data_IF_664132144854
#
_entry.id   IF_664132144854
#
_cell.length_a   1.000
_cell.length_b   1.000
_cell.length_c   1.000
_cell.angle_alpha   90.00
_cell.angle_beta   90.00
_cell.angle_gamma   90.00
#
_symmetry.space_group_name_H-M   'P 1'
#
loop_
_entity.id
_entity.type
_entity.pdbx_description
1 polymer ?
#
# COMPACT_ATOMS: atom_id res chain seq x y z
N UNK A 1 2.42 23.95 2.11
CA UNK A 1 1.98 23.26 3.15
C UNK A 1 2.37 24.37 4.55
N UNK A 2 3.60 25.00 4.03
CA UNK A 2 3.88 25.89 5.40
C UNK A 2 3.28 26.39 6.13
N UNK A 3 2.27 27.33 5.74
CA UNK A 3 0.98 28.19 5.85
C UNK A 3 -0.28 27.31 6.85
N UNK A 4 -0.46 26.20 6.18
CA UNK A 4 -1.22 25.19 6.94
C UNK A 4 -0.82 24.61 8.09
N UNK A 5 0.32 24.33 7.89
CA UNK A 5 1.23 23.78 9.54
C UNK A 5 0.93 24.61 10.52
N UNK A 6 2.36 25.95 9.89
CA UNK A 6 1.62 27.08 11.03
C UNK A 6 0.31 27.52 11.44
N UNK A 7 -0.74 27.37 10.74
CA UNK A 7 -2.18 27.76 11.48
C UNK A 7 -2.29 27.08 12.47
N UNK A 8 -1.99 25.72 12.10
CA UNK A 8 -2.97 24.08 12.95
C UNK A 8 -1.82 24.39 14.10
N UNK A 9 0.01 24.60 14.12
CA UNK A 9 0.27 25.03 15.72
C UNK A 9 -0.34 25.76 16.52
N UNK A 10 -0.71 26.85 16.03
CA UNK A 10 -1.52 28.17 16.80
C UNK A 10 -2.88 27.92 17.02
N UNK A 11 -3.03 26.63 17.01
CA UNK A 11 -5.15 26.49 17.49
C UNK A 11 -4.78 26.28 19.17
N UNK A 12 -6.02 26.79 20.02
CA UNK A 12 -6.11 27.36 21.05
C UNK A 12 -6.34 26.04 21.45
N UNK A 13 -6.53 24.63 21.12
CA UNK A 13 -6.66 23.22 21.49
C UNK A 13 -6.13 22.54 20.36
N UNK A 14 -5.32 21.75 20.80
CA UNK A 14 -4.52 20.82 19.48
C UNK A 14 -5.05 19.74 19.21
N UNK A 15 -5.27 20.22 17.73
CA UNK A 15 -5.48 19.05 16.79
C UNK A 15 -5.40 17.73 17.02
N UNK A 16 -6.64 16.75 16.81
CA UNK A 16 -6.37 15.30 17.16
C UNK A 16 -6.66 14.38 15.82
N UNK A 17 -7.21 14.86 14.82
CA UNK A 17 -7.61 14.40 13.81
C UNK A 17 -6.95 15.20 12.75
N UNK A 18 -6.56 14.72 11.58
CA UNK A 18 -5.98 15.34 10.10
C UNK A 18 -6.11 14.19 9.26
N UNK A 19 -6.90 14.96 8.21
CA UNK A 19 -7.43 14.26 6.93
C UNK A 19 -6.69 14.91 5.85
N UNK A 20 -6.16 14.57 5.16
CA UNK A 20 -5.44 15.37 4.02
C UNK A 20 -5.88 14.25 2.53
N UNK A 21 -7.35 14.75 1.51
CA UNK A 21 -7.48 14.26 0.62
C UNK A 21 -6.40 13.79 -1.00
N UNK A 22 -5.88 15.18 -1.11
CA UNK A 22 -5.37 15.31 -2.08
C UNK A 22 -3.47 15.58 -1.82
N UNK A 23 -2.74 14.90 -0.83
CA UNK A 23 -1.77 14.91 -1.00
C UNK A 23 -0.71 14.79 -2.15
N UNK A 24 -0.35 15.95 -2.41
CA UNK A 24 0.39 15.42 -3.25
C UNK A 24 1.92 14.23 -3.14
N UNK A 25 2.35 13.51 -3.59
CA UNK A 25 4.10 12.57 -3.42
C UNK A 25 4.87 13.79 -2.88
N UNK A 26 4.71 15.07 -3.34
CA UNK A 26 6.66 16.18 -3.38
C UNK A 26 6.56 16.38 -1.72
N UNK A 27 7.77 16.13 -1.63
CA UNK A 27 8.38 16.23 -0.52
C UNK A 27 8.59 17.77 0.53
N UNK A 28 8.48 18.30 1.03
CA UNK A 28 8.71 18.96 2.17
C UNK A 28 10.33 19.32 2.08
N UNK A 29 10.52 20.40 1.68
CA UNK A 29 12.46 20.24 1.60
C UNK A 29 12.96 21.49 3.05
N UNK A 30 11.75 22.15 3.36
CA UNK A 30 12.60 22.89 4.46
C UNK A 30 12.03 22.36 6.01
N UNK A 31 12.96 22.49 6.46
CA UNK A 31 13.38 21.77 7.98
C UNK A 31 12.29 22.47 8.75
N UNK A 32 11.92 24.07 8.80
CA UNK A 32 11.21 24.41 9.66
C UNK A 32 9.67 24.11 9.79
N UNK A 33 9.99 23.91 7.90
CA UNK A 33 7.76 23.28 7.61
C UNK A 33 8.21 21.66 7.99
N UNK A 34 8.61 20.55 8.07
CA UNK A 34 9.26 19.39 8.89
C UNK A 34 8.77 19.45 10.23
N UNK A 35 9.78 20.35 10.60
CA UNK A 35 9.21 20.62 12.39
C UNK A 35 7.80 20.85 12.43
N UNK A 36 7.32 21.92 12.22
CA UNK A 36 6.02 22.27 12.46
C UNK A 36 4.97 21.42 11.94
N UNK A 37 4.91 20.40 11.01
CA UNK A 37 4.58 19.47 10.45
C UNK A 37 4.44 18.28 11.75
N UNK A 38 6.02 17.60 11.98
CA UNK A 38 5.93 16.74 12.91
C UNK A 38 5.79 17.34 14.72
N UNK A 39 5.33 18.54 14.91
CA UNK A 39 4.74 19.19 15.86
C UNK A 39 3.41 18.67 16.53
N UNK A 40 2.90 19.09 15.29
CA UNK A 40 1.20 18.54 14.73
C UNK A 40 0.93 17.09 15.04
N UNK A 41 1.57 16.17 14.39
CA UNK A 41 1.27 14.73 14.07
C UNK A 41 1.60 13.97 15.37
N UNK A 42 2.44 14.64 16.15
CA UNK A 42 2.95 14.71 17.77
C UNK A 42 1.69 14.09 18.62
N UNK A 43 0.73 15.06 17.99
CA UNK A 43 -0.38 14.80 19.11
C UNK A 43 -1.61 14.39 18.73
N UNK A 44 -1.99 13.97 17.27
CA UNK A 44 -2.90 13.36 16.55
C UNK A 44 -3.30 11.55 16.77
N UNK A 45 -4.20 11.59 16.93
CA UNK A 45 -5.27 10.12 17.50
C UNK A 45 -5.29 9.48 15.86
N UNK A 46 -5.72 10.24 14.91
CA UNK A 46 -6.33 10.11 14.09
C UNK A 46 -5.24 10.88 12.39
N UNK A 47 -5.25 9.87 11.83
CA UNK A 47 -4.34 10.27 10.24
C UNK A 47 -5.27 9.55 9.22
N UNK A 48 -5.40 10.34 8.14
CA UNK A 48 -5.40 9.98 6.93
C UNK A 48 -4.48 11.04 5.99
N UNK A 49 -4.00 10.16 5.13
CA UNK A 49 -3.54 10.25 3.61
C UNK A 49 -4.16 9.82 2.09
N UNK A 50 -4.58 10.76 1.38
CA UNK A 50 -4.91 10.03 0.17
C UNK A 50 -3.89 10.61 -0.30
N UNK A 51 -2.62 10.10 -1.23
CA UNK A 51 -1.84 10.35 -1.49
C UNK A 51 -1.72 9.97 -3.32
N UNK A 52 -1.75 11.28 -3.73
CA UNK A 52 -2.60 11.57 -5.69
C UNK A 52 -0.92 11.99 -6.42
N UNK A 53 -1.18 11.44 -7.57
CA UNK A 53 0.41 11.08 -8.14
C UNK A 53 0.20 12.15 -9.53
N UNK A 54 0.79 12.78 -9.98
CA UNK A 54 0.75 13.34 -11.56
C UNK A 54 0.35 12.11 -12.52
N UNK A 55 -0.01 12.43 -13.72
CA UNK A 55 -0.87 11.99 -14.74
C UNK A 55 0.08 12.29 -15.75
N UNK A 56 0.67 11.29 -16.20
CA UNK A 56 0.91 11.59 -17.95
C UNK A 56 -0.11 10.98 -19.06
N UNK A 57 -0.64 11.09 -19.39
CA UNK A 57 -1.56 10.92 -20.64
C UNK A 57 -1.21 9.97 -21.48
N UNK A 58 -0.10 10.60 -21.91
CA UNK A 58 0.92 10.21 -22.73
C UNK A 58 1.50 9.04 -22.87
N UNK A 59 2.51 9.01 -21.42
CA UNK A 59 3.31 7.97 -21.18
C UNK A 59 3.21 7.56 -19.72
N UNK A 60 1.78 6.69 -19.71
CA UNK A 60 1.71 6.13 -18.09
C UNK A 60 2.78 5.12 -17.44
N UNK A 61 3.00 4.32 -18.70
CA UNK A 61 4.23 3.71 -18.26
C UNK A 61 5.57 3.65 -17.31
N UNK A 62 5.56 5.65 -17.63
CA UNK A 62 7.16 5.69 -17.30
C UNK A 62 6.58 6.69 -15.56
N UNK A 63 5.26 6.84 -15.38
CA UNK A 63 4.69 7.64 -13.83
C UNK A 63 5.44 6.98 -12.96
N UNK A 64 5.74 5.55 -13.44
CA UNK A 64 5.97 4.56 -11.57
C UNK A 64 7.23 4.34 -11.92
N UNK A 65 8.10 5.30 -12.49
CA UNK A 65 9.61 5.37 -12.30
C UNK A 65 10.15 6.74 -11.57
N UNK A 66 9.09 7.81 -11.72
CA UNK A 66 9.10 9.31 -10.93
C UNK A 66 10.03 9.29 -9.72
N UNK A 67 11.11 9.73 -9.49
CA UNK A 67 11.66 9.58 -8.41
C UNK A 67 11.22 10.18 -6.96
N UNK A 68 10.42 11.33 -7.15
CA UNK A 68 9.72 11.81 -6.04
C UNK A 68 8.51 11.02 -5.85
N UNK A 69 7.65 9.99 -6.44
CA UNK A 69 7.13 8.83 -6.20
C UNK A 69 8.31 7.99 -5.27
N UNK A 70 9.02 7.64 -5.52
CA UNK A 70 9.94 6.92 -4.81
C UNK A 70 10.65 7.46 -3.34
N UNK A 71 10.48 8.58 -3.53
CA UNK A 71 11.28 9.68 -2.38
C UNK A 71 10.32 9.63 -1.22
N UNK A 72 9.04 9.75 -1.71
CA UNK A 72 7.81 10.00 -1.17
C UNK A 72 7.57 8.67 -0.42
N UNK A 73 7.78 7.25 -0.25
CA UNK A 73 7.24 6.44 -0.01
C UNK A 73 8.26 5.61 1.04
N UNK A 74 9.40 6.06 0.34
CA UNK A 74 11.29 5.28 0.77
C UNK A 74 11.13 6.39 2.17
N UNK A 75 11.08 7.91 1.94
CA UNK A 75 11.81 8.80 2.83
C UNK A 75 10.53 9.75 3.83
N UNK A 76 9.97 10.16 2.93
CA UNK A 76 9.10 11.51 3.40
C UNK A 76 7.97 10.58 4.37
N UNK A 77 7.28 9.65 3.44
CA UNK A 77 6.19 8.99 4.43
C UNK A 77 6.39 8.75 6.28
N UNK A 78 7.54 7.52 5.81
CA UNK A 78 7.89 7.76 7.11
C UNK A 78 8.36 8.30 8.05
N UNK A 79 9.21 9.17 7.33
CA UNK A 79 9.93 10.34 8.85
C UNK A 79 9.01 11.56 8.62
N UNK A 80 8.62 11.87 8.05
CA UNK A 80 8.11 13.17 7.95
C UNK A 80 6.66 12.68 8.57
N UNK A 81 5.46 12.02 8.01
CA UNK A 81 4.38 11.30 8.86
C UNK A 81 3.75 10.38 9.36
N UNK A 82 4.95 9.34 9.46
CA UNK A 82 4.37 8.36 10.28
C UNK A 82 4.81 7.52 11.51
N UNK A 83 6.40 8.21 11.77
CA UNK A 83 7.33 8.40 13.07
C UNK A 83 7.02 9.08 14.06
N UNK A 84 6.34 10.38 13.38
CA UNK A 84 5.97 11.07 14.33
C UNK A 84 4.33 11.05 15.16
N UNK A 85 3.71 10.45 14.93
CA UNK A 85 2.24 10.55 15.23
C UNK A 85 2.40 8.52 16.22
N UNK A 86 3.95 7.97 15.75
CA UNK A 86 3.76 6.81 16.39
C UNK A 86 3.48 6.39 18.00
N UNK A 87 3.45 7.33 18.87
CA UNK A 87 3.51 7.60 20.37
C UNK A 87 1.59 7.63 20.58
N UNK A 88 0.84 8.63 19.53
CA UNK A 88 -0.47 8.84 19.95
C UNK A 88 -2.07 8.35 18.95
N UNK A 89 -1.33 8.15 17.73
CA UNK A 89 -1.96 7.23 16.57
C UNK A 89 -2.86 6.30 16.93
N UNK A 90 -4.14 6.29 16.59
CA UNK A 90 -5.03 5.40 17.20
C UNK A 90 -5.55 4.66 15.90
N UNK A 91 -5.97 5.53 15.05
CA UNK A 91 -5.99 5.89 13.57
C UNK A 91 -5.51 6.01 12.16
N UNK A 92 -5.12 5.32 11.46
CA UNK A 92 -4.24 5.21 10.26
C UNK A 92 -5.30 4.61 8.93
N UNK A 93 -5.17 5.76 7.96
CA UNK A 93 -5.52 5.20 7.06
C UNK A 93 -4.69 6.15 5.80
N UNK A 94 -4.29 5.20 4.97
CA UNK A 94 -3.23 5.49 3.87
C UNK A 94 -3.81 5.04 1.98
N UNK A 95 -4.08 6.21 1.76
CA UNK A 95 -4.31 5.47 0.71
C UNK A 95 -3.69 5.84 -0.59
N UNK A 96 -3.86 5.62 -2.17
CA UNK A 96 -2.57 5.99 -2.88
C UNK A 96 -3.68 6.16 -4.58
N UNK A 97 -3.16 6.84 -5.48
CA UNK A 97 -4.17 6.79 -6.70
C UNK A 97 -3.17 5.56 -7.64
N UNK A 98 -2.04 5.11 -7.29
CA UNK A 98 -1.32 3.82 -7.88
C UNK A 98 -1.17 2.74 -7.00
N UNK A 99 -0.70 1.37 -6.71
CA UNK A 99 -0.12 0.58 -6.46
C UNK A 99 1.16 1.24 -5.62
N UNK A 100 0.88 0.58 -4.17
CA UNK A 100 2.08 1.15 -3.67
C UNK A 100 2.56 0.11 -2.80
N UNK A 101 3.89 -0.34 -2.41
CA UNK A 101 4.07 -1.39 -1.14
C UNK A 101 5.27 -2.39 -1.54
N UNK A 102 5.07 -2.55 -2.70
CA UNK A 102 6.47 -2.90 -3.69
C UNK A 102 7.14 -2.20 -4.49
N UNK A 103 6.16 -1.29 -5.30
CA UNK A 103 7.25 -0.36 -6.21
C UNK A 103 5.92 0.68 -6.43
N UNK A 104 6.40 1.98 -5.78
CA UNK A 104 7.59 2.50 -5.16
C UNK A 104 7.10 1.31 -3.74
N UNK A 105 8.72 1.02 -3.47
CA UNK A 105 8.20 0.06 -1.69
C UNK A 105 7.97 1.32 -0.85
N UNK A 106 6.83 0.34 0.25
CA UNK A 106 7.03 1.02 1.59
C UNK A 106 7.66 0.59 2.52
N UNK A 107 8.53 1.80 3.13
CA UNK A 107 9.27 1.50 4.11
C UNK A 107 8.67 1.83 5.45
N UNK A 108 8.46 0.26 5.82
CA UNK A 108 8.04 0.59 7.65
C UNK A 108 8.88 0.40 8.43
N UNK A 109 10.04 0.50 8.38
CA UNK A 109 10.89 -0.53 9.12
C UNK A 109 11.09 0.43 9.77
N UNK A 110 11.12 0.27 11.78
CA UNK A 110 10.91 0.96 12.63
C UNK A 110 9.88 1.80 12.86
N UNK A 111 8.86 1.27 12.45
CA UNK A 111 7.39 1.89 12.92
C UNK A 111 6.22 1.36 13.78
N UNK A 112 6.02 1.32 14.32
CA UNK A 112 4.74 0.68 15.26
C UNK A 112 4.06 1.78 16.02
N UNK A 113 2.79 1.34 16.19
CA UNK A 113 1.83 2.42 16.47
C UNK A 113 1.13 1.79 17.92
N UNK A 114 1.82 1.83 19.09
CA UNK A 114 1.69 0.89 20.01
C UNK A 114 -0.18 1.13 20.55
N UNK A 115 -0.90 2.27 20.15
CA UNK A 115 -2.38 2.40 20.55
C UNK A 115 -3.07 2.20 19.17
N UNK A 116 -2.86 1.72 17.98
CA UNK A 116 -3.55 1.44 16.73
C UNK A 116 -4.83 0.53 16.81
N UNK A 117 -5.58 1.52 16.76
CA UNK A 117 -7.14 0.58 17.02
C UNK A 117 -7.99 0.00 15.52
N UNK A 118 -7.51 1.41 14.45
CA UNK A 118 -7.68 1.26 13.13
C UNK A 118 -7.00 1.41 12.08
N UNK A 119 -6.90 -0.16 11.20
CA UNK A 119 -5.63 0.17 9.81
C UNK A 119 -6.87 0.17 8.60
N UNK A 120 -6.31 1.32 8.02
CA UNK A 120 -7.05 1.08 6.18
C UNK A 120 -5.76 1.55 5.20
N UNK A 121 -5.90 0.35 4.72
CA UNK A 121 -5.12 0.24 3.46
C UNK A 121 -5.68 0.44 1.87
N UNK A 122 -5.15 1.29 1.29
CA UNK A 122 -5.85 1.51 0.17
C UNK A 122 -4.83 1.57 -1.33
N UNK A 123 -5.41 0.48 -2.32
CA UNK A 123 -4.35 -0.07 -3.29
C UNK A 123 -2.61 -0.30 -2.95
N UNK A 124 -3.04 -1.30 -1.42
CA UNK A 124 -1.56 -1.76 -0.73
C UNK A 124 -1.37 -2.92 -1.89
N UNK A 125 0.35 -2.78 -2.28
CA UNK A 125 0.84 -4.36 -3.16
C UNK A 125 1.80 -4.96 -1.83
N UNK A 126 0.65 -6.61 -1.48
CA UNK A 126 1.51 -7.36 -0.36
C UNK A 126 2.75 -8.30 -2.02
N UNK A 127 3.88 -8.17 -1.35
CA UNK A 127 5.02 -8.96 -1.85
C UNK A 127 5.86 -9.97 -1.05
N UNK A 128 5.83 -9.35 -0.15
CA UNK A 128 6.80 -10.07 1.17
C UNK A 128 6.15 -9.78 2.70
N UNK A 129 5.85 -11.57 3.14
CA UNK A 129 5.68 -11.59 4.58
C UNK A 129 5.81 -10.53 5.68
N UNK A 130 6.77 -9.69 5.70
CA UNK A 130 7.43 -8.24 6.58
C UNK A 130 5.95 -7.04 6.53
N UNK A 131 5.51 -6.85 5.28
CA UNK A 131 4.23 -5.95 5.26
C UNK A 131 3.09 -6.70 6.24
N UNK A 132 3.18 -8.03 6.02
CA UNK A 132 1.71 -8.72 7.12
C UNK A 132 2.09 -9.00 8.28
N UNK A 133 3.37 -9.21 8.54
CA UNK A 133 4.20 -9.15 10.17
C UNK A 133 4.22 -7.67 10.74
N UNK A 134 4.28 -6.58 9.67
CA UNK A 134 4.14 -5.50 10.26
C UNK A 134 2.71 -4.89 11.21
N UNK A 135 1.48 -5.09 10.33
CA UNK A 135 0.73 -5.49 10.59
C UNK A 135 0.09 -6.47 11.96
N UNK A 136 0.40 -7.05 12.31
CA UNK A 136 0.64 -7.97 13.03
C UNK A 136 1.19 -7.77 14.23
N UNK A 137 1.83 -6.60 14.27
CA UNK A 137 2.85 -6.02 15.34
C UNK A 137 1.99 -5.54 16.09
N UNK A 138 0.62 -5.17 15.42
CA UNK A 138 -0.41 -4.50 16.42
C UNK A 138 -1.55 -5.56 17.11
N UNK A 139 -1.44 -6.97 16.97
CA UNK A 139 -2.43 -7.77 17.59
C UNK A 139 -2.78 -7.68 18.87
N UNK A 140 -2.53 -6.08 19.66
CA UNK A 140 -2.79 -6.24 21.40
C UNK A 140 -3.91 -5.36 20.84
N UNK A 141 -3.72 -4.07 20.07
CA UNK A 141 -4.35 -3.01 20.04
C UNK A 141 -5.44 -2.93 19.07
N UNK A 142 -5.24 -3.55 17.85
CA UNK A 142 -5.78 -3.74 16.26
C UNK A 142 -7.14 -4.13 16.24
N UNK A 143 -8.43 -3.27 16.14
CA UNK A 143 -9.74 -3.61 16.34
C UNK A 143 -10.57 -3.25 14.79
N UNK A 144 -9.86 -2.73 14.02
CA UNK A 144 -10.86 -2.70 12.83
C UNK A 144 -9.16 -2.74 12.16
N UNK A 145 -9.66 -3.24 10.52
CA UNK A 145 -8.72 -3.39 9.38
C UNK A 145 -9.62 -3.43 8.52
N UNK A 146 -9.37 -2.39 6.87
CA UNK A 146 -9.79 -2.38 5.74
C UNK A 146 -8.93 -2.32 5.08
N UNK A 147 -9.02 -3.36 3.97
CA UNK A 147 -7.92 -3.34 2.91
C UNK A 147 -9.03 -3.02 1.75
N UNK A 148 -8.46 -2.37 0.77
CA UNK A 148 -9.79 -1.61 -0.23
C UNK A 148 -8.92 -1.46 -1.55
N UNK A 149 -9.60 -2.33 -2.27
CA UNK A 149 -8.30 -2.24 -3.46
C UNK A 149 -7.05 -2.76 -3.78
N UNK A 150 -6.43 -3.64 -2.20
CA UNK A 150 -5.05 -4.28 -2.00
C UNK A 150 -5.34 -5.47 -2.92
N UNK A 151 -4.04 -5.98 -3.21
CA UNK A 151 -3.35 -6.70 -4.39
C UNK A 151 -1.95 -7.60 -3.51
N UNK A 152 -2.26 -8.98 -4.07
CA UNK A 152 -0.80 -9.86 -3.37
C UNK A 152 0.02 -9.79 -5.02
N UNK A 153 1.16 -9.32 -5.39
CA UNK A 153 1.66 -9.64 -6.31
C UNK A 153 1.92 -11.35 -6.34
N UNK A 154 1.74 -12.11 -7.26
CA UNK A 154 1.68 -13.41 -7.49
C UNK A 154 3.29 -13.54 -7.96
N UNK A 155 3.42 -12.68 -9.33
CA UNK A 155 4.80 -12.78 -10.28
C UNK A 155 5.15 -11.19 -9.96
N UNK A 156 6.91 -11.08 -10.33
CA UNK A 156 7.48 -9.93 -10.58
C UNK A 156 8.15 -10.27 -11.04
N UNK A 157 8.47 -9.43 -12.31
CA UNK A 157 9.21 -9.35 -13.42
C UNK A 157 10.12 -7.61 -13.64
N UNK A 158 11.55 -7.76 -13.80
CA UNK A 158 11.71 -6.42 -13.80
C UNK A 158 13.46 -6.49 -14.84
N UNK A 159 13.10 -5.48 -15.95
CA UNK A 159 14.48 -6.11 -16.94
C UNK A 159 15.34 -4.76 -16.29
N UNK A 160 16.48 -5.83 -16.82
CA UNK A 160 18.19 -5.35 -15.86
C UNK A 160 18.36 -4.14 -17.01
N UNK A 161 18.92 -3.30 -15.81
CA UNK A 161 19.59 -2.06 -16.85
C UNK A 161 18.39 -1.25 -16.90
N UNK A 162 16.98 -1.02 -16.58
CA UNK A 162 15.71 -0.37 -16.92
C UNK A 162 15.48 0.14 -15.55
N UNK A 163 15.41 -0.63 -14.48
CA UNK A 163 15.10 -0.51 -13.50
C UNK A 163 16.08 -0.80 -12.00
N UNK A 164 16.12 0.70 -11.04
CA UNK A 164 16.76 0.54 -9.91
C UNK A 164 16.01 -0.72 -8.97
N UNK A 165 16.43 -1.70 -8.98
CA UNK A 165 16.14 -2.48 -7.96
C UNK A 165 15.88 -2.32 -6.68
N UNK A 166 16.86 -0.73 -6.09
CA UNK A 166 16.87 -0.82 -4.68
C UNK A 166 15.23 0.12 -4.45
N UNK A 167 14.78 0.70 -5.69
CA UNK A 167 13.61 0.67 -5.86
C UNK A 167 12.36 -0.49 -4.97
N UNK A 168 12.55 -1.44 -5.48
CA UNK A 168 11.77 -2.67 -5.25
C UNK A 168 11.87 -2.89 -3.82
N UNK A 169 10.62 -3.83 -3.40
CA UNK A 169 10.94 -4.25 -1.29
C UNK A 169 11.21 -5.77 -1.81
N UNK A 170 11.58 -6.20 -2.94
CA UNK A 170 12.27 -7.48 -2.64
C UNK A 170 13.57 -7.92 -2.50
N UNK A 171 14.25 -7.99 -1.54
CA UNK A 171 15.46 -8.02 -1.61
C UNK A 171 16.37 -8.36 -2.79
N UNK A 172 17.58 -8.08 -3.30
CA UNK A 172 17.82 -8.58 -4.96
C UNK A 172 18.41 -10.13 -4.65
N UNK A 173 18.80 -10.69 -3.16
CA UNK A 173 19.00 -12.05 -3.27
C UNK A 173 18.03 -13.28 -3.19
N UNK A 174 17.03 -12.39 -3.06
CA UNK A 174 15.49 -13.40 -3.42
C UNK A 174 15.10 -13.04 -5.15
N UNK A 175 15.50 -12.32 -5.80
CA UNK A 175 15.30 -12.09 -7.14
C UNK A 175 15.90 -13.36 -8.10
N UNK A 176 15.46 -14.03 -8.76
CA UNK A 176 16.10 -14.99 -9.84
C UNK A 176 16.50 -14.24 -11.19
N UNK A 177 17.57 -14.34 -11.51
CA UNK A 177 18.08 -13.50 -12.61
C UNK A 177 17.69 -14.56 -13.69
N UNK A 178 16.94 -13.85 -14.99
CA UNK A 178 16.72 -15.01 -15.95
C UNK A 178 17.73 -14.11 -17.48
N UNK A 179 17.75 -15.05 -18.36
CA UNK A 179 18.49 -14.42 -19.12
C UNK A 179 16.95 -15.39 -20.75
N UNK A 180 16.51 -14.21 -21.36
CA UNK A 180 15.86 -15.03 -22.40
C UNK A 180 15.69 -13.79 -23.60
N UNK A 181 16.19 -14.08 -24.88
CA UNK A 181 16.79 -13.54 -26.02
C UNK A 181 17.50 -12.55 -26.24
N UNK A 182 18.66 -12.64 -25.52
CA UNK A 182 19.45 -11.51 -25.14
C UNK A 182 19.12 -10.48 -24.67
N UNK A 183 18.06 -10.53 -23.69
CA UNK A 183 17.49 -9.61 -22.69
C UNK A 183 17.38 -10.06 -21.28
N UNK A 184 18.41 -9.91 -19.97
CA UNK A 184 17.99 -10.20 -18.96
C UNK A 184 17.31 -9.52 -17.82
N UNK A 185 16.45 -9.85 -17.17
CA UNK A 185 15.21 -9.88 -15.96
C UNK A 185 15.67 -10.55 -14.88
N UNK A 186 15.19 -9.61 -13.73
CA UNK A 186 15.01 -10.61 -12.44
C UNK A 186 13.34 -11.03 -12.34
N UNK A 187 12.96 -12.16 -11.79
CA UNK A 187 11.94 -12.60 -11.74
C UNK A 187 11.64 -12.96 -10.21
N UNK A 188 10.52 -13.01 -9.71
CA UNK A 188 9.99 -13.25 -8.17
C UNK A 188 8.88 -13.69 -8.31
N UNK A 189 8.63 -15.10 -7.44
CA UNK A 189 7.00 -15.37 -7.48
C UNK A 189 6.76 -15.88 -5.75
N UNK A 190 6.25 -14.86 -5.28
CA UNK A 190 5.58 -15.01 -3.63
C UNK A 190 4.37 -15.80 -3.57
N UNK A 191 4.83 -16.74 -2.80
CA UNK A 191 4.02 -18.01 -2.93
C UNK A 191 2.77 -17.75 -1.87
N UNK A 192 2.64 -16.47 -1.34
CA UNK A 192 1.53 -16.69 -0.23
C UNK A 192 0.46 -15.92 -1.16
N UNK A 193 -0.52 -16.31 -0.55
CA UNK A 193 -2.19 -16.32 -1.46
C UNK A 193 -3.12 -15.29 -0.06
N UNK A 194 -4.07 -14.72 -0.48
CA UNK A 194 -4.89 -14.52 0.80
C UNK A 194 -5.51 -15.23 1.26
N UNK A 195 -6.25 -16.01 1.46
CA UNK A 195 -6.39 -17.40 2.39
C UNK A 195 -5.05 -17.18 3.43
N UNK A 196 -3.80 -17.53 3.37
CA UNK A 196 -3.27 -17.51 4.06
C UNK A 196 -2.62 -16.00 5.22
N UNK A 197 -3.17 -15.09 3.96
CA UNK A 197 -3.31 -13.56 4.99
C UNK A 197 -4.53 -13.63 5.90
N UNK A 198 -5.81 -13.91 5.48
CA UNK A 198 -6.90 -13.98 6.02
C UNK A 198 -6.85 -15.03 7.38
N UNK A 199 -5.94 -16.17 7.73
CA UNK A 199 -5.53 -17.15 8.53
C UNK A 199 -4.94 -16.65 9.77
N UNK A 200 -3.86 -16.04 8.97
CA UNK A 200 -2.89 -15.28 10.10
C UNK A 200 -3.93 -14.01 11.09
N UNK A 201 -3.93 -13.37 9.72
CA UNK A 201 -4.76 -12.28 10.59
C UNK A 201 -5.90 -12.58 11.82
N UNK A 202 -6.53 -13.69 11.26
CA UNK A 202 -7.58 -14.32 12.30
C UNK A 202 -6.61 -14.59 13.97
N UNK A 203 -6.12 -15.71 13.40
CA UNK A 203 -4.55 -16.19 14.60
C UNK A 203 -4.02 -14.85 15.38
N UNK A 204 -3.32 -14.09 14.33
CA UNK A 204 -2.60 -13.21 14.90
C UNK A 204 -3.34 -11.93 15.79
N UNK A 205 -4.52 -11.76 15.48
CA UNK A 205 -5.26 -10.00 15.72
C UNK A 205 -6.56 -10.71 16.70
N UNK A 206 -6.30 -11.13 17.80
CA UNK A 206 -7.22 -11.47 18.73
C UNK A 206 -8.32 -10.33 19.33
N UNK A 207 -7.97 -9.07 19.09
CA UNK A 207 -9.25 -7.97 19.70
C UNK A 207 -9.67 -7.45 18.18
N UNK A 208 -9.42 -7.82 16.95
CA UNK A 208 -9.49 -7.93 15.68
C UNK A 208 -11.51 -7.88 15.61
N UNK A 209 -12.29 -6.78 15.25
CA UNK A 209 -14.01 -6.62 15.61
C UNK A 209 -14.64 -6.64 14.51
N UNK A 210 -13.66 -5.58 13.26
CA UNK A 210 -14.69 -5.41 12.04
C UNK A 210 -13.00 -5.16 11.02
N UNK A 211 -13.53 -6.20 9.91
CA UNK A 211 -12.68 -6.33 8.88
C UNK A 211 -13.21 -6.56 7.69
N UNK A 212 -12.87 -5.47 6.71
CA UNK A 212 -13.57 -5.12 5.81
C UNK A 212 -11.98 -5.37 4.43
N UNK A 213 -13.00 -6.30 3.43
CA UNK A 213 -11.58 -6.17 2.17
C UNK A 213 -12.55 -6.59 0.95
N UNK A 214 -12.39 -5.64 -0.32
CA UNK A 214 -13.00 -5.63 -0.78
C UNK A 214 -12.62 -4.32 -1.70
N UNK A 215 -13.26 -3.54 -2.36
CA UNK A 215 -13.20 -2.29 -2.85
C UNK A 215 -14.56 -1.48 -2.96
N UNK A 216 -13.98 0.13 -2.62
CA UNK A 216 -14.65 0.89 -2.60
C UNK A 216 -15.46 1.29 -3.49
N UNK A 217 -17.30 1.36 -3.62
CA UNK A 217 -17.87 2.34 -4.58
C UNK A 217 -17.05 3.41 -5.07
N UNK A 218 -16.50 4.26 -4.36
CA UNK A 218 -15.79 5.73 -4.82
C UNK A 218 -14.83 5.23 -5.99
N UNK A 219 -13.75 4.28 -5.84
CA UNK A 219 -13.26 3.90 -7.15
C UNK A 219 -13.87 3.37 -8.28
N UNK A 220 -15.49 2.98 -8.58
CA UNK A 220 -16.26 2.59 -9.79
C UNK A 220 -16.28 4.15 -10.28
N UNK A 221 -16.56 4.95 -9.50
CA UNK A 221 -17.02 6.47 -10.17
C UNK A 221 -16.08 7.30 -10.75
N UNK A 222 -14.88 7.34 -10.33
CA UNK A 222 -13.73 8.03 -10.64
C UNK A 222 -12.29 7.59 -10.46
N UNK A 223 -11.55 7.05 -10.93
CA UNK A 223 -10.21 5.77 -10.38
C UNK A 223 -9.45 7.17 -9.94
N UNK A 224 -9.52 8.42 -9.99
CA UNK A 224 -8.79 9.50 -9.37
C UNK A 224 -9.21 10.52 -8.68
N UNK A 225 -10.66 9.50 -8.29
CA UNK A 225 -11.45 9.90 -6.78
C UNK A 225 -11.16 9.06 -6.02
N UNK A 226 -10.21 8.76 -4.64
CA UNK A 226 -9.36 8.51 -3.35
C UNK A 226 -10.85 8.16 -2.51
N UNK A 227 -11.25 6.79 -2.14
CA UNK A 227 -11.81 6.56 -0.85
C UNK A 227 -11.81 7.61 0.35
N UNK A 228 -12.51 8.90 0.67
CA UNK A 228 -12.39 9.37 1.64
C UNK A 228 -13.81 9.69 2.35
N UNK A 229 -13.27 8.82 3.96
CA UNK A 229 -14.29 8.79 5.04
C UNK A 229 -15.32 7.53 4.14
N UNK A 230 -14.52 6.61 3.59
CA UNK A 230 -15.55 5.64 3.32
C UNK A 230 -15.20 4.30 3.49
N UNK A 231 -14.49 3.88 4.60
CA UNK A 231 -13.67 2.37 4.89
C UNK A 231 -14.65 1.56 5.32
N UNK A 232 -15.98 1.80 5.52
CA UNK A 232 -16.94 1.10 6.23
C UNK A 232 -18.02 0.83 5.13
N UNK A 233 -17.77 1.54 4.08
CA UNK A 233 -18.83 1.39 2.65
C UNK A 233 -18.21 0.36 2.05
N UNK A 234 -16.54 0.00 1.91
CA UNK A 234 -16.01 -1.10 1.51
C UNK A 234 -17.18 -2.65 1.35
N UNK A 235 -17.31 -2.55 0.14
CA UNK A 235 -18.42 -3.75 0.28
C UNK A 235 -17.08 -5.24 0.15
N UNK A 236 -17.69 -5.83 1.18
CA UNK A 236 -17.10 -7.06 0.98
C UNK A 236 -17.31 -8.20 -0.18
N UNK A 237 -16.07 -8.43 -1.02
CA UNK A 237 -16.14 -9.15 -2.10
C UNK A 237 -14.12 -9.85 -2.10
N UNK A 238 -14.91 -10.79 -3.20
CA UNK A 238 -13.09 -11.28 -3.50
C UNK A 238 -13.07 -10.94 -4.87
N UNK A 239 -12.11 -9.67 -4.79
CA UNK A 239 -11.88 -8.94 -6.36
C UNK A 239 -10.88 -9.78 -7.03
N UNK A 240 -11.74 -9.94 -8.72
CA UNK A 240 -10.48 -10.77 -9.86
C UNK A 240 -9.22 -9.99 -9.47
N UNK A 241 -9.18 -9.12 -9.17
CA UNK A 241 -7.74 -7.81 -9.23
C UNK A 241 -6.99 -7.82 -7.67
N UNK A 242 -7.83 -9.35 -7.13
CA UNK A 242 -6.67 -9.63 -5.75
C UNK A 242 -5.28 -9.94 -6.03
N UNK A 243 -5.00 -10.71 -7.29
CA UNK A 243 -3.83 -10.95 -7.62
C UNK A 243 -3.44 -10.30 -8.63
N UNK A 244 -2.38 -9.62 -8.70
CA UNK A 244 -1.34 -8.80 -9.61
C UNK A 244 -0.33 -9.46 -9.79
N UNK A 245 0.31 -9.30 -11.36
CA UNK A 245 1.61 -9.28 -11.75
C UNK A 245 2.31 -7.80 -11.92
N UNK A 246 3.28 -7.62 -11.82
CA UNK A 246 4.33 -6.84 -12.29
C UNK A 246 5.06 -7.23 -13.02
N UNK A 247 5.12 -6.20 -14.38
CA UNK A 247 5.95 -6.42 -15.57
C UNK A 247 6.38 -4.92 -15.95
N UNK A 248 7.61 -4.80 -15.14
CA UNK A 248 8.57 -3.71 -15.84
C UNK A 248 8.53 -3.39 -17.09
N UNK A 249 8.27 -3.60 -18.02
CA UNK A 249 7.97 -3.25 -19.73
C UNK A 249 6.69 -3.55 -19.96
N UNK A 250 5.75 -3.44 -18.82
CA UNK A 250 4.15 -3.77 -19.47
C UNK A 250 3.51 -2.55 -19.65
N UNK A 251 3.14 -2.16 -20.26
CA UNK A 251 1.74 -0.59 -20.70
C UNK A 251 0.95 -1.03 -20.88
N UNK A 252 -0.13 -0.62 -20.89
CA UNK A 252 -0.03 1.44 -20.23
C UNK A 252 0.31 0.69 -18.62
N UNK A 253 0.38 0.19 -17.82
CA UNK A 253 0.29 -0.06 -16.66
C UNK A 253 1.47 -1.19 -16.13
N UNK A 254 2.60 -1.24 -15.74
CA UNK A 254 3.44 -2.25 -15.33
C UNK A 254 2.36 -3.42 -14.33
N UNK A 255 1.20 -2.87 -13.47
CA UNK A 255 0.30 -3.46 -12.99
C UNK A 255 -0.21 -4.10 -13.50
N UNK A 256 -0.14 -5.87 -14.09
CA UNK A 256 -1.18 -6.58 -14.94
C UNK A 256 -2.14 -7.28 -13.91
N UNK A 257 -3.83 -7.33 -13.92
CA UNK A 257 -4.41 -8.50 -13.41
C UNK A 257 -4.12 -9.76 -13.92
N UNK A 258 -3.93 -10.77 -12.84
CA UNK A 258 -3.75 -11.74 -13.06
C UNK A 258 -4.02 -12.52 -14.23
N UNK A 259 -5.56 -12.21 -14.05
CA UNK A 259 -6.78 -13.04 -15.31
C UNK A 259 -6.30 -12.13 -16.35
N UNK A 260 -5.78 -11.20 -16.78
CA UNK A 260 -5.51 -10.57 -18.08
C UNK A 260 -3.82 -11.00 -18.67
N UNK A 261 -3.24 -10.81 -17.88
CA UNK A 261 -1.72 -11.50 -18.25
C UNK A 261 -1.66 -12.85 -18.40
N UNK A 262 -2.51 -13.64 -18.39
CA UNK A 262 -2.40 -14.94 -18.25
C UNK A 262 -3.28 -15.31 -19.76
N UNK A 263 -4.24 -14.61 -20.17
CA UNK A 263 -4.96 -14.58 -21.33
C UNK A 263 -3.82 -14.51 -22.47
N UNK A 264 -2.27 -13.56 -22.55
CA UNK A 264 -1.09 -13.70 -23.35
C UNK A 264 -0.71 -14.27 -23.04
N UNK A 265 -0.48 -15.28 -21.70
CA UNK A 265 1.00 -15.79 -21.01
C UNK A 265 0.41 -17.40 -20.53
N UNK A 266 1.01 -18.24 -21.42
CA UNK A 266 1.06 -19.86 -20.78
C UNK A 266 1.60 -20.20 -19.88
N UNK A 267 2.18 -19.64 -18.63
CA UNK A 267 3.21 -20.04 -17.62
C UNK A 267 1.99 -19.39 -16.54
N UNK A 268 1.49 -20.86 -16.34
CA UNK A 268 -0.17 -20.81 -15.33
C UNK A 268 -0.20 -21.41 -14.38
N UNK A 269 0.72 -22.30 -14.14
CA UNK A 269 0.44 -23.06 -12.59
C UNK A 269 0.85 -22.33 -11.20
N UNK A 270 1.88 -21.23 -11.52
CA UNK A 270 2.76 -20.59 -9.79
C UNK A 270 1.89 -19.59 -9.46
N UNK A 271 0.33 -19.03 -10.49
CA UNK A 271 0.28 -17.58 -10.08
C UNK A 271 -1.20 -17.46 -9.28
N UNK A 272 -1.56 -18.65 -8.73
CA UNK A 272 -2.71 -18.45 -8.02
C UNK A 272 -3.74 -18.81 -8.16
N UNK A 273 -3.87 -19.74 -9.68
CA UNK A 273 -4.95 -19.70 -10.49
C UNK A 273 -5.44 -21.60 -8.92
N UNK A 274 -6.59 -21.14 -8.68
CA UNK A 274 -7.53 -22.12 -8.10
C UNK A 274 -7.73 -21.84 -6.53
N UNK A 275 -7.18 -20.59 -5.74
CA UNK A 275 -7.33 -20.19 -4.59
C UNK A 275 -8.78 -19.40 -4.31
N UNK A 276 -9.56 -19.58 -5.09
CA UNK A 276 -10.70 -18.71 -5.20
C UNK A 276 -11.51 -19.49 -3.56
N UNK A 277 -12.09 -20.58 -3.68
CA UNK A 277 -12.71 -21.44 -2.69
C UNK A 277 -11.65 -21.42 -1.23
N UNK A 278 -10.47 -21.45 -1.47
CA UNK A 278 -9.72 -21.18 -0.39
C UNK A 278 -10.24 -19.79 0.20
N UNK A 279 -9.82 -18.47 -0.38
CA UNK A 279 -9.93 -17.56 -0.11
C UNK A 279 -11.04 -17.14 0.41
N UNK A 280 -12.40 -17.54 -0.11
CA UNK A 280 -13.85 -17.80 0.07
C UNK A 280 -13.99 -18.04 1.54
N UNK A 281 -13.28 -19.29 1.73
CA UNK A 281 -13.68 -20.07 3.42
C UNK A 281 -12.62 -18.89 4.14
N UNK A 282 -11.56 -18.66 4.27
CA UNK A 282 -10.32 -18.29 5.08
C UNK A 282 -11.12 -16.65 4.95
N UNK A 283 -11.45 -15.96 4.35
CA UNK A 283 -12.87 -14.81 4.29
C UNK A 283 -14.00 -14.83 5.05
N UNK A 284 -14.62 -15.90 5.15
CA UNK A 284 -15.68 -16.53 5.99
C UNK A 284 -15.64 -16.55 7.22
N UNK A 285 -14.24 -17.24 7.41
CA UNK A 285 -14.07 -17.39 8.90
C UNK A 285 -13.57 -15.95 9.79
N UNK A 286 -12.80 -15.09 8.66
CA UNK A 286 -12.79 -13.90 9.40
C UNK A 286 -13.78 -13.45 9.83
N UNK A 287 -14.91 -13.09 9.26
CA UNK A 287 -15.95 -12.41 9.25
C UNK A 287 -16.90 -12.93 10.40
#
# INVERSE_FOLDING_TARGET
MRWLFAGLRSLQQPLKELAIQNHQSVSPRNEETIAQIQQVLKRLTSLRLNVVHERDDDAPEIEVEIPDLHEFYTQILPSVWLKPSMGSLQKLSLYSTDYWGFYPKANLDGINFPHLKSLTLGRFSFVDDKQLDWILTHSSTLQEIYLDDCAILTSVMIFDGESDLSKCQIPESDLELREAGGQRSFHYAYPRRWHDYFSSIQKGLPNLRQFGFGVSTSWLYNLSMLPFEKEKEIIPALMKERYVVFDGDGGPSPFSHLSDYLEFNTESEWLGYGCDEKDKNALKALQ
#
